data_IF_448417437168
#
_entry.id   IF_448417437168
#
_cell.length_a   1.000
_cell.length_b   1.000
_cell.length_c   1.000
_cell.angle_alpha   90.00
_cell.angle_beta   90.00
_cell.angle_gamma   90.00
#
_symmetry.space_group_name_H-M   'P 1'
#
loop_
_entity.id
_entity.type
_entity.pdbx_description
1 polymer ?
#
# COMPACT_ATOMS: atom_id res chain seq x y z
N UNK A 1 7.34 4.61 16.99
CA UNK A 1 6.32 3.57 17.35
C UNK A 1 7.28 2.53 17.00
N UNK A 2 6.41 1.26 17.84
CA UNK A 2 7.28 0.23 17.58
C UNK A 2 6.37 -1.10 16.46
N UNK A 3 6.62 -0.24 15.12
CA UNK A 3 5.87 -1.42 13.95
C UNK A 3 7.36 -1.84 13.47
N UNK A 4 7.02 -3.07 12.91
CA UNK A 4 8.28 -3.41 12.42
C UNK A 4 7.71 -3.68 11.01
N UNK A 5 8.21 -3.13 9.92
CA UNK A 5 7.99 -3.17 8.39
C UNK A 5 9.08 -3.55 7.86
N UNK A 6 8.78 -4.29 6.66
CA UNK A 6 9.93 -4.32 5.68
C UNK A 6 9.37 -3.46 4.12
N UNK A 7 10.45 -3.00 4.02
CA UNK A 7 10.19 -2.13 2.60
C UNK A 7 11.07 -2.57 1.51
N UNK A 8 10.00 -2.68 0.54
CA UNK A 8 9.98 -3.20 -1.13
C UNK A 8 10.17 -2.05 -2.08
N UNK A 9 11.07 -1.82 -3.16
CA UNK A 9 10.75 -1.34 -4.37
C UNK A 9 10.78 -1.94 -5.59
N UNK A 10 9.08 -1.73 -5.77
CA UNK A 10 8.58 -2.11 -6.97
C UNK A 10 8.94 -1.18 -8.09
N UNK A 11 10.05 -1.20 -8.73
CA UNK A 11 11.05 -0.11 -9.31
C UNK A 11 9.72 -0.24 -10.89
N UNK A 12 9.03 -1.21 -11.02
CA UNK A 12 8.42 -1.06 -12.41
C UNK A 12 7.04 -1.67 -12.12
N UNK A 13 5.90 -0.89 -12.55
CA UNK A 13 4.66 -1.48 -12.39
C UNK A 13 4.25 -2.02 -13.32
N UNK A 14 5.30 -2.15 -14.51
CA UNK A 14 4.57 -3.47 -15.45
C UNK A 14 6.17 -3.51 -16.26
N UNK A 15 6.25 -4.74 -16.43
CA UNK A 15 5.88 -6.09 -15.48
C UNK A 15 6.18 -6.48 -14.20
N UNK A 16 5.11 -6.48 -13.88
CA UNK A 16 5.33 -6.95 -11.98
C UNK A 16 6.37 -7.69 -11.68
N UNK A 17 7.10 -7.42 -10.57
CA UNK A 17 8.06 -8.49 -10.26
C UNK A 17 7.27 -9.38 -9.57
N UNK A 18 6.94 -10.28 -10.08
CA UNK A 18 6.51 -11.41 -9.57
C UNK A 18 7.13 -12.44 -8.56
N UNK A 19 8.24 -12.56 -8.53
CA UNK A 19 9.20 -13.19 -7.47
C UNK A 19 8.98 -12.02 -5.99
N UNK A 20 9.45 -11.24 -6.15
CA UNK A 20 8.90 -10.66 -5.37
C UNK A 20 7.91 -10.37 -4.73
N UNK A 21 6.82 -10.15 -5.03
CA UNK A 21 5.46 -10.61 -4.91
C UNK A 21 4.83 -11.82 -4.43
N UNK A 22 4.89 -12.79 -4.82
CA UNK A 22 5.80 -14.32 -4.40
C UNK A 22 6.10 -14.54 -3.25
N UNK A 23 7.31 -13.58 -2.67
CA UNK A 23 7.98 -13.54 -1.34
C UNK A 23 6.86 -13.17 -0.17
N UNK A 24 6.57 -11.60 -0.48
CA UNK A 24 5.70 -10.58 -0.04
C UNK A 24 4.49 -11.45 0.57
N UNK A 25 3.98 -12.33 -0.53
CA UNK A 25 2.45 -12.61 -0.61
C UNK A 25 3.10 -13.67 0.67
N UNK A 26 3.92 -14.87 0.68
CA UNK A 26 3.81 -15.64 1.70
C UNK A 26 3.89 -15.05 3.16
N UNK A 27 5.03 -13.58 3.17
CA UNK A 27 5.81 -13.61 4.57
C UNK A 27 4.65 -12.21 5.47
N UNK A 28 3.50 -11.31 4.62
CA UNK A 28 2.62 -10.87 5.36
C UNK A 28 1.60 -10.98 5.18
N UNK A 29 0.74 -10.21 5.72
CA UNK A 29 -0.75 -10.56 6.18
C UNK A 29 -1.01 -8.92 5.55
N UNK A 30 -0.63 -8.26 6.11
CA UNK A 30 -0.65 -6.58 5.50
C UNK A 30 0.09 -5.94 4.72
N UNK A 31 -0.08 -5.15 3.39
CA UNK A 31 0.95 -4.80 2.51
C UNK A 31 0.35 -3.29 2.46
N UNK A 32 1.12 -2.23 2.81
CA UNK A 32 0.55 -1.04 1.95
C UNK A 32 1.42 -0.62 0.86
N UNK A 33 1.19 0.12 -0.32
CA UNK A 33 1.77 0.03 -1.47
C UNK A 33 1.06 1.51 -1.67
N UNK A 34 2.60 2.08 -1.90
CA UNK A 34 2.48 4.28 -1.95
C UNK A 34 2.89 4.53 -3.37
N UNK A 35 1.79 4.78 -4.01
CA UNK A 35 2.18 5.44 -5.27
C UNK A 35 2.16 7.02 -5.49
N UNK A 36 3.28 7.60 -6.27
CA UNK A 36 2.81 8.83 -6.61
C UNK A 36 1.65 8.73 -8.21
N UNK A 37 1.22 8.33 -7.97
CA UNK A 37 0.20 7.76 -9.32
C UNK A 37 -1.48 7.52 -9.20
N UNK A 38 -2.62 7.30 -9.66
CA UNK A 38 -3.77 7.03 -9.25
C UNK A 38 -4.41 5.57 -8.86
N UNK A 39 -5.40 6.06 -8.25
CA UNK A 39 -5.03 4.82 -6.80
C UNK A 39 -6.29 4.00 -8.00
N UNK A 40 -6.91 4.23 -8.85
CA UNK A 40 -7.86 3.31 -10.00
C UNK A 40 -6.98 3.07 -10.59
N UNK A 41 -6.36 1.44 -11.24
CA UNK A 41 -6.17 1.00 -12.09
C UNK A 41 -4.30 1.43 -12.08
N UNK A 42 -3.94 1.82 -10.62
CA UNK A 42 -2.42 1.71 -10.09
C UNK A 42 -2.14 0.57 -9.86
N UNK A 43 -1.00 1.07 -9.35
CA UNK A 43 0.02 -0.28 -8.70
C UNK A 43 -0.89 -0.89 -7.37
N UNK A 44 -1.70 -0.29 -6.43
CA UNK A 44 -2.15 -1.00 -5.56
C UNK A 44 -3.42 -2.17 -6.06
N UNK A 45 -3.89 -1.51 -6.57
CA UNK A 45 -5.04 -2.48 -7.77
C UNK A 45 -4.30 -3.32 -8.67
N UNK A 46 -3.00 -3.37 -8.77
CA UNK A 46 -2.31 -4.48 -10.08
C UNK A 46 -2.20 -5.99 -8.85
N UNK A 47 -1.14 -5.11 -7.61
CA UNK A 47 -0.46 -5.85 -6.34
C UNK A 47 -1.67 -6.67 -5.57
N UNK A 48 -3.06 -5.87 -5.29
CA UNK A 48 -4.19 -6.80 -4.94
C UNK A 48 -4.43 -7.91 -6.14
N UNK A 49 -4.73 -7.47 -7.01
CA UNK A 49 -5.16 -8.89 -8.46
C UNK A 49 -3.86 -9.94 -8.36
N UNK A 50 -3.12 -9.55 -8.27
CA UNK A 50 -1.56 -10.73 -8.27
C UNK A 50 -1.89 -11.14 -6.91
N UNK A 51 -2.47 -11.06 -5.63
CA UNK A 51 -2.58 -11.53 -4.93
C UNK A 51 -3.60 -12.46 -4.82
N UNK A 52 -4.87 -11.86 -5.46
CA UNK A 52 -6.06 -12.22 -5.17
C UNK A 52 -5.59 -13.92 -6.08
N UNK A 53 -5.37 -13.52 -7.77
CA UNK A 53 -5.06 -14.68 -8.08
C UNK A 53 -4.17 -15.88 -7.95
N UNK A 54 -3.22 -15.67 -7.12
CA UNK A 54 -2.27 -17.04 -6.51
C UNK A 54 -2.72 -16.90 -4.96
N UNK A 55 -4.04 -16.67 -4.75
CA UNK A 55 -4.80 -17.46 -3.63
C UNK A 55 -3.72 -16.73 -2.30
N UNK A 56 -3.54 -15.74 -2.17
CA UNK A 56 -2.63 -15.34 -1.13
C UNK A 56 -3.89 -14.27 -0.15
N UNK A 57 -4.00 -14.82 1.43
CA UNK A 57 -4.43 -13.95 2.07
C UNK A 57 -3.70 -12.34 2.49
N UNK A 58 -3.67 -11.83 1.76
CA UNK A 58 -2.93 -10.57 2.06
C UNK A 58 -3.98 -9.54 1.82
N UNK A 59 -4.18 -8.62 2.79
CA UNK A 59 -4.82 -7.54 2.74
C UNK A 59 -4.21 -6.26 2.07
N UNK A 60 -4.25 -5.74 1.06
CA UNK A 60 -3.47 -4.65 0.46
C UNK A 60 -4.12 -3.22 0.64
N UNK A 61 -3.30 -2.47 1.21
CA UNK A 61 -4.27 -0.69 1.40
C UNK A 61 -3.17 -0.17 1.11
N UNK A 62 -3.54 0.91 -0.19
CA UNK A 62 -3.39 1.98 -1.10
C UNK A 62 -3.13 3.24 -0.67
N UNK A 63 -2.01 3.73 -0.61
CA UNK A 63 -1.82 5.02 -0.83
C UNK A 63 -1.22 6.05 -1.88
N UNK A 64 -2.04 6.91 -2.39
CA UNK A 64 -1.98 7.39 -3.83
C UNK A 64 -2.80 8.84 -4.36
N UNK A 65 -2.99 9.09 -5.46
CA UNK A 65 -3.87 9.68 -5.86
C UNK A 65 -5.33 9.53 -5.82
N UNK A 66 -6.38 10.23 -5.20
CA UNK A 66 -7.70 9.69 -5.52
C UNK A 66 -8.58 9.84 -6.31
N UNK A 67 -9.62 9.89 -6.86
CA UNK A 67 -10.71 10.05 -7.72
C UNK A 67 -11.18 11.31 -7.59
N UNK A 68 -9.96 12.76 -7.59
CA UNK A 68 -10.43 13.59 -7.41
C UNK A 68 -9.31 14.93 -8.24
N UNK A 69 -10.17 16.23 -8.59
CA UNK A 69 -9.46 17.39 -8.93
C UNK A 69 -7.73 17.48 -7.68
N UNK A 70 -6.58 17.75 -8.12
CA UNK A 70 -5.62 18.44 -7.23
C UNK A 70 -5.37 19.50 -7.40
N UNK A 71 -5.17 20.50 -6.91
CA UNK A 71 -5.11 21.76 -6.35
C UNK A 71 -3.30 21.84 -6.65
N UNK A 72 -3.29 23.10 -7.43
CA UNK A 72 -1.42 23.73 -7.06
C UNK A 72 -1.26 23.43 -5.63
N UNK A 73 -0.05 23.30 -5.26
CA UNK A 73 1.26 22.85 -4.05
C UNK A 73 2.03 22.42 -4.18
N UNK A 74 3.10 23.01 -3.07
CA UNK A 74 4.47 22.41 -3.31
C UNK A 74 4.34 20.57 -3.18
N UNK A 75 5.42 20.18 -3.54
CA UNK A 75 5.11 18.50 -3.43
C UNK A 75 4.88 17.96 -2.06
N UNK A 76 5.58 18.66 -1.03
CA UNK A 76 4.86 18.32 0.31
C UNK A 76 3.42 17.99 0.45
N UNK A 77 3.08 19.65 0.52
CA UNK A 77 1.75 19.74 -0.03
C UNK A 77 0.69 18.54 -0.72
N UNK A 78 0.77 18.23 -1.54
CA UNK A 78 0.37 17.38 -2.40
C UNK A 78 0.30 16.22 -1.77
N UNK A 79 1.34 15.41 -1.49
CA UNK A 79 1.61 14.39 -0.79
C UNK A 79 0.48 14.16 0.36
N UNK A 80 0.27 15.40 1.41
CA UNK A 80 -0.39 14.95 2.49
C UNK A 80 -1.63 15.63 1.77
N UNK A 81 -2.22 16.01 1.03
CA UNK A 81 -3.57 16.75 0.56
C UNK A 81 -3.78 15.12 -0.09
N UNK A 82 -3.03 14.41 -0.47
CA UNK A 82 -3.36 12.89 -1.79
C UNK A 82 -3.17 11.91 -0.20
N UNK A 83 -2.35 12.05 0.97
CA UNK A 83 -2.55 11.57 1.92
C UNK A 83 -1.13 10.23 1.51
N UNK A 84 -0.55 10.01 1.13
CA UNK A 84 0.73 9.81 0.92
C UNK A 84 2.43 10.21 1.11
N UNK A 85 1.72 11.00 2.38
CA UNK A 85 3.26 11.70 3.20
C UNK A 85 3.29 10.53 4.10
N UNK A 86 4.53 10.82 4.81
CA UNK A 86 4.83 10.35 5.46
C UNK A 86 3.85 9.79 7.07
N UNK A 87 3.38 10.96 7.45
CA UNK A 87 2.26 10.74 8.55
C UNK A 87 1.36 9.93 7.95
N UNK A 88 0.75 9.49 6.69
CA UNK A 88 -0.54 9.47 6.25
C UNK A 88 0.11 7.51 5.87
N UNK A 89 1.19 7.15 6.21
CA UNK A 89 1.95 6.03 5.81
C UNK A 89 2.06 5.19 7.06
N UNK A 90 2.53 6.26 7.92
CA UNK A 90 2.87 5.78 9.39
C UNK A 90 1.42 5.47 9.70
N UNK A 91 0.34 6.24 10.18
CA UNK A 91 -1.03 6.26 9.95
C UNK A 91 -1.19 4.50 9.33
N UNK A 92 -1.39 4.18 7.83
CA UNK A 92 -1.81 2.94 7.10
C UNK A 92 -0.84 2.04 7.87
N UNK A 93 0.51 2.04 7.91
CA UNK A 93 0.94 0.55 9.11
C UNK A 93 0.52 0.84 10.24
N UNK A 94 0.09 1.55 10.73
CA UNK A 94 -0.12 1.14 12.50
C UNK A 94 -1.62 1.09 12.43
N UNK A 95 -2.67 1.16 11.79
CA UNK A 95 -4.05 0.52 11.57
C UNK A 95 -3.85 -0.67 10.86
N UNK A 96 -3.15 -1.13 10.20
CA UNK A 96 -3.25 -2.46 9.47
C UNK A 96 -2.72 -3.46 10.56
N UNK A 97 -1.83 -3.06 11.24
CA UNK A 97 -1.46 -3.64 13.17
C UNK A 97 -2.51 -3.77 13.65
N UNK A 98 -3.94 -3.36 13.62
CA UNK A 98 -4.40 -3.31 14.72
C UNK A 98 -6.04 -4.42 14.10
N UNK A 99 -5.70 -4.56 12.93
CA UNK A 99 -6.84 -5.39 12.73
C UNK A 99 -6.69 -6.89 12.58
N UNK A 100 -5.41 -7.61 13.48
CA UNK A 100 -4.87 -8.69 13.29
C UNK A 100 -5.42 -9.10 15.06
N UNK A 101 -5.51 -8.14 15.71
CA UNK A 101 -5.97 -7.95 17.32
C UNK A 101 -7.72 -8.17 17.29
N UNK A 102 -8.60 -8.84 16.78
CA UNK A 102 -9.74 -9.16 17.06
C UNK A 102 -9.53 -10.83 17.84
N UNK A 103 -9.31 -10.84 18.92
CA UNK A 103 -8.93 -12.67 19.64
C UNK A 103 -10.16 -11.89 20.24
N UNK A 104 -11.06 -12.77 20.46
CA UNK A 104 -12.50 -13.44 21.08
C UNK A 104 -13.14 -12.38 21.83
N UNK A 105 -14.48 -12.20 21.65
CA UNK A 105 -15.51 -12.20 22.55
C UNK A 105 -16.14 -13.61 22.36
#
# INVERSE_FOLDING_TARGET
QGVQAAHYDLRFVKPLDETLLDEVGRRFRHVVTVEDGALRGGVGEAVAAFFNERGYDVRVESLGIGDQWVEHGTPAQLHALCGYDEESILRALLEAGRSSCACGA
#
